data_IF_408437221604
#
_entry.id   IF_408437221604
#
_cell.length_a   1.000
_cell.length_b   1.000
_cell.length_c   1.000
_cell.angle_alpha   90.00
_cell.angle_beta   90.00
_cell.angle_gamma   90.00
#
_symmetry.space_group_name_H-M   'P 1'
#
loop_
_entity.id
_entity.type
_entity.pdbx_description
1 polymer ?
#
# COMPACT_ATOMS: atom_id res chain seq x y z
N UNK A 1 13.44 -7.79 -4.49
CA UNK A 1 11.64 -7.72 -5.10
C UNK A 1 11.13 -7.14 -3.67
N UNK A 2 10.75 -6.24 -4.24
CA UNK A 2 9.78 -5.52 -3.39
C UNK A 2 8.56 -4.79 -4.15
N UNK A 3 7.19 -5.13 -4.10
CA UNK A 3 6.36 -4.90 -5.11
C UNK A 3 5.83 -3.26 -4.19
N UNK A 4 5.89 -2.35 -4.44
CA UNK A 4 5.75 -0.84 -3.74
C UNK A 4 4.38 -0.33 -4.33
N UNK A 5 3.44 -0.05 -3.79
CA UNK A 5 2.37 0.80 -3.90
C UNK A 5 2.38 2.15 -3.24
N UNK A 6 2.20 3.29 -3.68
CA UNK A 6 2.37 4.64 -3.13
C UNK A 6 1.10 5.81 -3.32
N UNK A 7 1.01 6.17 -1.90
CA UNK A 7 -0.18 6.75 -1.88
C UNK A 7 0.39 8.24 -1.20
N UNK A 8 0.24 9.61 -2.37
CA UNK A 8 0.74 10.70 -2.54
C UNK A 8 -0.09 12.05 -1.97
N UNK A 9 0.36 12.80 -0.90
CA UNK A 9 -0.22 14.23 -0.44
C UNK A 9 0.83 15.27 -1.15
N UNK A 10 0.68 15.52 -1.89
CA UNK A 10 1.57 17.09 -2.56
C UNK A 10 1.49 18.08 -1.57
N UNK A 11 2.75 18.03 -1.22
CA UNK A 11 2.80 19.72 -0.22
C UNK A 11 3.56 20.88 -0.71
N UNK A 12 3.56 21.67 -0.80
CA UNK A 12 4.33 23.17 -1.38
C UNK A 12 5.25 23.56 -0.62
N UNK A 13 6.49 23.42 -0.62
CA UNK A 13 7.29 23.01 -1.89
C UNK A 13 7.28 21.00 -2.18
N UNK A 14 6.79 20.92 -2.93
CA UNK A 14 6.77 18.87 -2.79
C UNK A 14 7.77 18.64 -2.14
N UNK A 15 9.13 18.49 -3.00
CA UNK A 15 10.11 17.68 -2.85
C UNK A 15 10.70 18.09 -1.03
N UNK A 16 10.21 18.73 -0.09
CA UNK A 16 10.58 18.71 1.12
C UNK A 16 9.05 18.68 1.91
N UNK A 17 7.97 18.82 1.50
CA UNK A 17 6.84 18.44 2.08
C UNK A 17 5.68 17.95 1.81
N UNK A 18 5.75 17.00 0.90
CA UNK A 18 5.27 15.85 0.57
C UNK A 18 5.32 15.33 1.54
N UNK A 19 4.04 14.37 1.39
CA UNK A 19 3.80 12.67 2.53
C UNK A 19 3.08 12.10 1.26
N UNK A 20 4.37 11.00 1.42
CA UNK A 20 4.23 9.35 1.05
C UNK A 20 4.05 8.65 1.25
N UNK A 21 3.00 7.94 1.59
CA UNK A 21 3.03 6.44 1.92
C UNK A 21 3.30 5.09 1.30
N UNK A 22 4.28 4.81 1.16
CA UNK A 22 5.11 3.51 0.49
C UNK A 22 4.50 2.20 1.02
N UNK A 23 3.86 1.00 0.55
CA UNK A 23 3.24 -0.04 1.22
C UNK A 23 4.01 -1.40 0.45
N UNK A 24 4.96 -1.29 1.44
CA UNK A 24 6.20 -2.77 0.66
C UNK A 24 5.71 -4.34 1.00
N UNK A 25 6.28 -4.91 0.18
CA UNK A 25 6.24 -6.56 0.61
C UNK A 25 7.87 -6.33 0.95
N UNK A 26 8.32 -6.54 1.73
CA UNK A 26 9.55 -6.68 2.79
C UNK A 26 10.16 -7.98 2.55
N UNK A 27 11.59 -8.57 2.10
CA UNK A 27 12.17 -10.00 2.35
C UNK A 27 11.95 -10.46 4.24
N UNK A 28 12.31 -9.58 5.16
CA UNK A 28 12.48 -9.65 5.82
C UNK A 28 11.95 -8.98 7.09
N UNK A 29 11.73 -7.82 6.42
CA UNK A 29 11.05 -6.81 8.18
C UNK A 29 9.97 -8.01 8.08
N UNK A 30 8.91 -7.58 9.42
CA UNK A 30 7.94 -7.64 10.13
C UNK A 30 6.72 -7.48 9.55
N UNK A 31 5.71 -8.10 9.03
CA UNK A 31 4.23 -6.82 8.86
C UNK A 31 4.16 -6.08 9.74
N UNK A 32 3.85 -5.10 9.60
CA UNK A 32 3.44 -3.71 9.91
C UNK A 32 4.39 -2.86 10.84
N UNK A 33 5.73 -2.80 10.47
CA UNK A 33 6.69 -2.09 10.66
C UNK A 33 6.13 -1.37 9.44
N UNK A 34 7.04 0.38 10.62
CA UNK A 34 6.45 1.43 9.97
C UNK A 34 8.25 1.88 9.57
N UNK A 35 8.66 2.60 8.88
CA UNK A 35 10.21 3.32 8.68
C UNK A 35 9.83 4.45 7.87
N UNK A 36 10.68 4.91 8.14
CA UNK A 36 11.18 6.53 7.42
C UNK A 36 12.33 6.23 5.92
N UNK A 37 12.18 6.73 5.19
CA UNK A 37 12.77 6.88 3.89
C UNK A 37 14.35 7.19 4.39
N UNK A 38 15.46 6.24 3.93
CA UNK A 38 16.72 7.08 4.08
C UNK A 38 17.06 7.83 3.11
N UNK A 39 16.83 8.36 1.97
CA UNK A 39 16.90 8.84 0.99
C UNK A 39 16.27 10.03 1.03
N UNK A 40 15.01 10.36 1.61
CA UNK A 40 13.75 11.48 1.11
C UNK A 40 13.23 11.70 2.54
N UNK A 41 12.92 12.64 3.30
CA UNK A 41 12.32 12.79 3.90
C UNK A 41 10.63 13.27 3.93
N UNK A 42 10.39 13.01 2.71
CA UNK A 42 8.75 12.54 2.12
C UNK A 42 8.47 11.33 1.98
N UNK A 43 8.94 10.64 2.16
CA UNK A 43 8.45 9.18 2.03
C UNK A 43 8.88 8.40 3.95
N UNK A 44 7.59 7.67 3.96
CA UNK A 44 7.61 6.66 4.95
C UNK A 44 6.68 5.13 4.69
N UNK A 45 7.53 3.92 4.86
CA UNK A 45 6.91 2.65 4.51
C UNK A 45 6.12 1.85 5.34
N UNK A 46 5.13 1.43 5.06
CA UNK A 46 4.70 0.42 5.72
C UNK A 46 4.36 -1.04 5.09
N UNK A 47 5.02 -1.94 5.90
CA UNK A 47 5.47 -3.62 5.54
C UNK A 47 4.04 -4.18 5.38
N UNK A 48 3.42 -4.22 4.33
CA UNK A 48 2.42 -5.15 4.53
C UNK A 48 2.38 -6.01 4.27
N UNK A 49 4.01 -6.89 3.49
CA UNK A 49 3.57 -8.23 3.61
C UNK A 49 5.33 -8.45 3.63
N UNK A 50 5.57 -10.00 3.94
CA UNK A 50 6.99 -10.22 4.11
C UNK A 50 7.44 -11.44 4.14
N UNK A 51 8.37 -11.78 3.86
CA UNK A 51 9.01 -13.31 3.01
C UNK A 51 8.24 -13.87 2.02
N UNK A 52 9.05 -14.87 1.64
CA UNK A 52 8.94 -15.78 0.32
C UNK A 52 7.48 -16.60 0.36
N UNK A 53 7.09 -16.59 1.28
CA UNK A 53 6.03 -18.12 1.64
C UNK A 53 4.99 -17.14 0.51
N UNK A 54 4.12 -16.16 0.03
CA UNK A 54 3.12 -16.17 -0.95
C UNK A 54 3.41 -15.33 -2.20
N UNK A 55 5.12 -16.06 -1.96
CA UNK A 55 5.40 -15.58 -3.75
C UNK A 55 4.57 -16.52 -4.90
N UNK A 56 4.44 -15.86 -5.77
CA UNK A 56 3.49 -16.26 -6.98
C UNK A 56 2.16 -16.68 -6.66
N UNK A 57 1.49 -16.28 -5.28
CA UNK A 57 -0.04 -16.29 -5.31
C UNK A 57 -0.40 -14.59 -5.77
N UNK A 58 -2.11 -14.60 -6.16
CA UNK A 58 -2.93 -13.58 -6.72
C UNK A 58 -3.21 -13.40 -5.18
N UNK A 59 -2.59 -12.00 -4.64
CA UNK A 59 -3.10 -11.67 -3.00
C UNK A 59 -3.82 -9.88 -3.26
N UNK A 60 -4.82 -9.85 -2.99
CA UNK A 60 -5.79 -8.36 -2.89
C UNK A 60 -5.47 -8.17 -1.63
N UNK A 61 -4.40 -6.63 -1.55
CA UNK A 61 -4.51 -5.54 -0.68
C UNK A 61 -5.12 -4.98 -0.61
N UNK A 62 -5.74 -4.56 1.10
CA UNK A 62 -6.68 -3.53 1.39
C UNK A 62 -6.17 -2.93 2.62
N UNK A 63 -6.24 -1.33 2.43
CA UNK A 63 -5.54 -0.31 3.11
C UNK A 63 -6.62 0.80 3.16
N UNK A 64 -7.00 1.23 4.73
CA UNK A 64 -7.01 2.67 5.06
C UNK A 64 -6.16 3.35 5.30
N UNK A 65 -6.19 4.02 4.03
CA UNK A 65 -4.91 5.37 3.87
C UNK A 65 -4.98 6.26 4.86
N UNK A 66 -6.10 6.72 4.83
CA UNK A 66 -6.72 7.79 5.67
C UNK A 66 -6.05 7.54 7.16
N UNK A 67 -6.26 6.41 8.33
CA UNK A 67 -5.68 5.43 9.47
C UNK A 67 -4.18 5.29 9.36
N UNK A 68 -3.95 5.11 8.14
CA UNK A 68 -2.44 5.00 8.24
C UNK A 68 -1.76 6.37 7.97
N UNK A 69 -2.05 7.00 7.84
CA UNK A 69 -1.69 8.48 7.14
C UNK A 69 -1.58 9.37 8.96
N UNK A 70 -2.72 9.19 9.63
CA UNK A 70 -3.50 9.76 10.65
C UNK A 70 -1.97 8.74 11.76
N UNK A 71 -1.92 7.50 11.52
CA UNK A 71 -0.78 7.01 12.60
C UNK A 71 0.44 7.10 12.48
N UNK A 72 0.84 7.63 10.81
CA UNK A 72 2.41 8.39 10.12
C UNK A 72 2.79 9.18 10.90
N UNK A 73 1.81 10.06 10.73
CA UNK A 73 1.76 12.06 10.64
C UNK A 73 1.28 12.40 11.31
N UNK A 74 0.23 11.79 12.57
CA UNK A 74 -0.52 12.65 13.79
C UNK A 74 -1.31 13.69 12.88
N UNK A 75 -2.06 13.68 11.74
CA UNK A 75 -2.58 14.54 11.54
C UNK A 75 -3.73 14.11 10.41
N UNK A 76 -5.28 14.52 9.96
CA UNK A 76 -5.96 14.32 9.06
C UNK A 76 -5.64 14.93 7.67
N UNK A 77 -5.39 13.63 6.84
CA UNK A 77 -5.01 13.83 5.72
C UNK A 77 -5.92 14.85 4.52
N UNK A 78 -5.43 15.53 3.81
CA UNK A 78 -6.28 15.91 2.34
C UNK A 78 -6.64 14.72 1.93
N UNK A 79 -7.35 15.21 0.44
CA UNK A 79 -7.42 14.39 -0.49
C UNK A 79 -6.16 13.82 -1.31
N UNK A 80 -5.60 12.64 -1.13
CA UNK A 80 -4.57 11.85 -2.15
C UNK A 80 -4.58 12.73 -3.38
N UNK A 81 -3.45 13.18 -3.92
CA UNK A 81 -3.23 13.88 -5.22
C UNK A 81 -2.80 12.41 -6.34
N UNK A 82 -2.28 11.73 -5.97
CA UNK A 82 -1.93 10.05 -6.99
C UNK A 82 -1.77 9.18 -5.93
N UNK A 83 -1.83 7.75 -7.37
CA UNK A 83 -1.38 6.95 -6.59
C UNK A 83 -0.41 6.19 -7.54
N UNK A 84 0.87 5.74 -7.26
CA UNK A 84 2.02 5.18 -7.96
C UNK A 84 1.61 3.88 -7.38
N UNK A 85 2.63 3.31 -8.57
CA UNK A 85 2.67 1.58 -8.38
C UNK A 85 4.05 1.15 -8.85
N UNK A 86 4.94 0.50 -8.04
CA UNK A 86 6.28 0.37 -9.08
C UNK A 86 7.14 -1.24 -8.23
N UNK A 87 7.84 -2.07 -9.21
CA UNK A 87 8.15 -2.95 -8.96
C UNK A 87 10.09 -2.42 -8.86
N UNK A 88 10.24 -2.75 -8.05
CA UNK A 88 11.71 -2.76 -7.94
C UNK A 88 12.67 -3.91 -7.57
N UNK A 89 13.59 -4.11 -8.44
CA UNK A 89 14.77 -4.96 -8.10
C UNK A 89 16.34 -4.01 -7.59
N UNK A 90 15.94 -3.49 -6.68
CA UNK A 90 16.88 -2.14 -6.24
C UNK A 90 18.34 -2.83 -5.70
N UNK A 91 19.04 -2.87 -5.82
CA UNK A 91 20.85 -3.55 -5.50
C UNK A 91 20.65 -4.94 -5.02
N UNK A 92 19.70 -5.55 -6.28
CA UNK A 92 19.78 -7.23 -6.04
C UNK A 92 20.50 -7.83 -7.12
N UNK A 93 21.01 -7.42 -8.28
CA UNK A 93 21.43 -7.39 -9.54
C UNK A 93 20.54 -8.93 -10.34
N UNK A 94 19.12 -8.53 -9.83
CA UNK A 94 18.23 -9.75 -9.96
C UNK A 94 17.49 -9.02 -10.92
N UNK A 95 16.08 -9.83 -11.76
CA UNK A 95 15.29 -9.35 -12.67
C UNK A 95 14.08 -9.74 -11.07
N UNK A 96 12.98 -8.35 -11.30
CA UNK A 96 11.73 -8.83 -10.26
C UNK A 96 10.29 -8.51 -11.87
N UNK A 97 9.54 -9.09 -11.53
CA UNK A 97 8.46 -9.43 -12.54
C UNK A 97 7.12 -9.30 -11.10
N UNK A 98 6.30 -8.29 -11.34
CA UNK A 98 4.62 -8.40 -10.52
C UNK A 98 3.93 -8.42 -11.49
N UNK A 99 2.54 -8.69 -11.09
CA UNK A 99 1.44 -8.65 -11.83
C UNK A 99 0.36 -7.79 -10.95
N UNK A 100 -0.44 -6.76 -11.84
CA UNK A 100 -1.01 -5.78 -10.89
C UNK A 100 -2.39 -6.05 -11.39
N UNK A 101 -3.53 -6.56 -10.51
CA UNK A 101 -4.92 -6.11 -10.80
C UNK A 101 -5.44 -4.71 -10.82
N UNK A 102 -6.40 -4.89 -10.78
CA UNK A 102 -7.67 -3.82 -10.63
C UNK A 102 -7.23 -2.87 -9.21
N UNK A 103 -6.83 -1.84 -9.25
CA UNK A 103 -6.89 -0.64 -8.53
C UNK A 103 -8.22 0.31 -8.09
N UNK A 104 -8.90 0.29 -7.00
CA UNK A 104 -10.21 0.99 -6.81
C UNK A 104 -9.98 1.41 -5.47
N UNK A 105 -10.14 2.75 -5.19
CA UNK A 105 -10.65 3.88 -3.85
C UNK A 105 -12.38 3.28 -3.70
N UNK A 106 -12.38 2.80 -2.28
CA UNK A 106 -13.76 2.75 -2.19
C UNK A 106 -14.31 3.34 -0.98
N UNK A 107 -15.04 4.08 -1.02
CA UNK A 107 -15.62 4.82 0.98
C UNK A 107 -15.35 3.60 1.24
N UNK A 108 -14.81 3.52 3.05
CA UNK A 108 -15.24 2.70 3.85
C UNK A 108 -16.44 2.26 4.28
N UNK A 109 -17.12 0.95 3.78
CA UNK A 109 -18.92 1.37 4.12
C UNK A 109 -18.69 0.99 5.74
N UNK A 110 -20.04 1.02 6.11
CA UNK A 110 -19.68 1.38 7.09
C UNK A 110 -20.38 -0.69 7.98
N UNK A 111 -19.43 -1.04 8.63
CA UNK A 111 -19.52 -1.81 9.19
C UNK A 111 -20.88 -2.53 9.02
N UNK A 112 -21.68 -3.84 8.50
CA UNK A 112 -22.73 -4.10 8.71
C UNK A 112 -23.24 -4.56 10.18
N UNK A 113 -24.47 -4.57 10.64
CA UNK A 113 -24.06 -4.95 11.86
C UNK A 113 -24.34 -6.26 12.10
N UNK A 114 -24.43 -6.90 10.95
CA UNK A 114 -24.61 -8.09 10.68
C UNK A 114 -23.41 -9.12 9.73
N UNK A 115 -22.54 -9.69 10.53
CA UNK A 115 -21.00 -9.85 9.89
C UNK A 115 -21.56 -11.17 9.35
N UNK A 116 -22.65 -11.54 8.94
CA UNK A 116 -23.04 -12.45 8.03
C UNK A 116 -23.11 -12.25 6.24
N UNK A 117 -23.40 -10.95 6.21
CA UNK A 117 -23.71 -10.09 4.84
C UNK A 117 -22.40 -10.25 4.25
N UNK A 118 -21.29 -10.00 4.44
CA UNK A 118 -19.87 -9.33 4.30
C UNK A 118 -19.34 -10.92 3.33
N UNK A 119 -19.75 -12.01 3.52
CA UNK A 119 -18.72 -12.96 3.05
C UNK A 119 -19.73 -13.89 1.42
N UNK A 120 -20.28 -13.17 0.85
CA UNK A 120 -21.36 -12.99 -0.61
C UNK A 120 -19.92 -12.49 -1.47
N UNK A 121 -19.11 -13.35 -1.89
CA UNK A 121 -17.89 -13.10 -2.74
C UNK A 121 -19.05 -13.07 -4.47
N UNK A 122 -19.22 -11.91 -5.28
CA UNK A 122 -20.17 -11.87 -6.41
C UNK A 122 -19.38 -13.02 -7.22
N UNK A 123 -20.38 -14.30 -8.04
CA UNK A 123 -20.15 -15.29 -8.95
C UNK A 123 -19.14 -14.45 -10.04
N UNK A 124 -18.20 -15.25 -10.48
CA UNK A 124 -17.30 -14.78 -12.23
C UNK A 124 -17.81 -14.67 -12.80
N UNK A 125 -17.73 -13.44 -14.05
CA UNK A 125 -18.76 -13.88 -15.23
C UNK A 125 -18.65 -14.69 -16.20
N UNK A 126 -19.62 -15.62 -16.43
CA UNK A 126 -19.15 -16.78 -17.23
C UNK A 126 -18.62 -16.23 -18.88
N UNK A 127 -17.79 -17.13 -19.02
CA UNK A 127 -17.16 -16.66 -20.60
C UNK A 127 -18.40 -16.27 -21.81
#
# INVERSE_FOLDING_TARGET
>A
MALEGYVVWPRFPESLRSRIIGYVWDTTAPVGTIVKSQKTGTVTYVVVQSGTARLGQWITEQRNVVDDFRKIYGETPDNPGAISVAIDSNDTHSTAEAFIGEILFRREQPTPKDPSASLARPPLPAT
#
